data_IF_020143301286
#
_entry.id   IF_020143301286
#
_cell.length_a   1.000
_cell.length_b   1.000
_cell.length_c   1.000
_cell.angle_alpha   90.00
_cell.angle_beta   90.00
_cell.angle_gamma   90.00
#
_symmetry.space_group_name_H-M   'P 1'
#
loop_
_entity.id
_entity.type
_entity.pdbx_description
1 polymer ?
#
# COMPACT_ATOMS: atom_id res chain seq x y z
N UNK A 1 14.55 -7.93 23.25
CA UNK A 1 12.79 -8.19 22.96
C UNK A 1 12.15 -7.10 22.23
N UNK A 2 12.65 -7.23 20.29
CA UNK A 2 11.85 -6.86 19.49
C UNK A 2 10.48 -6.47 19.45
N UNK A 3 10.38 -5.17 19.57
CA UNK A 3 8.80 -4.66 19.42
C UNK A 3 7.82 -5.79 18.18
N UNK A 4 7.24 -6.17 19.16
CA UNK A 4 6.31 -7.04 18.07
C UNK A 4 5.42 -5.75 17.21
N UNK A 5 5.50 -5.49 15.95
CA UNK A 5 4.88 -4.74 15.75
C UNK A 5 3.56 -5.47 15.23
N UNK A 6 2.12 -5.19 14.89
CA UNK A 6 1.08 -5.80 14.96
C UNK A 6 0.48 -5.32 13.37
N UNK A 7 -0.09 -6.91 12.90
CA UNK A 7 0.05 -6.67 11.37
C UNK A 7 -1.39 -6.27 11.09
N UNK A 8 -1.36 -5.59 9.93
CA UNK A 8 -2.81 -4.54 9.49
C UNK A 8 -3.65 -5.59 9.24
N UNK A 9 -4.31 -6.41 9.49
CA UNK A 9 -5.40 -6.82 9.27
C UNK A 9 -6.36 -6.14 8.91
N UNK A 10 -6.88 -5.96 7.85
CA UNK A 10 -8.21 -5.69 7.40
C UNK A 10 -8.14 -3.89 7.46
N UNK A 11 -6.61 -3.44 7.83
CA UNK A 11 -6.26 -1.82 7.90
C UNK A 11 -5.79 -1.77 6.47
N UNK A 12 -6.37 -1.11 5.41
CA UNK A 12 -6.09 -0.28 3.95
C UNK A 12 -5.64 0.88 3.95
N UNK A 13 -5.43 1.72 5.35
CA UNK A 13 -5.17 3.15 5.11
C UNK A 13 -4.09 3.52 5.23
N UNK A 14 -3.53 3.99 4.18
CA UNK A 14 -1.85 3.80 4.69
C UNK A 14 -1.58 5.20 5.78
N UNK A 15 -1.86 6.52 5.93
CA UNK A 15 -1.62 7.02 6.93
C UNK A 15 -1.34 5.92 8.59
N UNK A 16 -2.91 5.53 8.74
CA UNK A 16 -2.64 4.58 9.83
C UNK A 16 -1.62 3.39 9.97
N UNK A 17 -1.43 2.99 9.00
CA UNK A 17 -0.16 2.24 8.81
C UNK A 17 1.09 2.87 9.37
N UNK A 18 1.21 3.67 8.65
CA UNK A 18 2.24 4.91 8.69
C UNK A 18 2.48 5.04 10.34
N UNK A 19 1.68 5.54 10.78
CA UNK A 19 1.50 6.36 12.48
C UNK A 19 1.55 5.14 13.35
N UNK A 20 0.46 4.80 13.24
CA UNK A 20 0.37 3.57 14.11
C UNK A 20 0.73 2.37 15.08
N UNK A 21 2.04 2.76 14.02
CA UNK A 21 3.13 1.39 14.32
C UNK A 21 2.92 -0.08 13.94
N UNK A 22 1.63 -0.13 13.00
CA UNK A 22 1.42 -1.69 12.24
C UNK A 22 2.88 -2.06 11.24
N UNK A 23 2.59 -3.19 11.46
CA UNK A 23 4.23 -4.08 10.69
C UNK A 23 3.45 -3.67 8.80
N UNK A 24 4.47 -2.31 7.92
CA UNK A 24 4.48 -2.12 6.91
C UNK A 24 5.48 -3.04 6.29
N UNK A 25 5.37 -3.30 4.75
CA UNK A 25 5.94 -3.67 3.72
C UNK A 25 5.88 -2.56 2.64
N UNK A 26 6.84 -1.96 2.32
CA UNK A 26 6.56 -0.93 0.96
C UNK A 26 7.08 -0.91 0.28
N UNK A 27 5.20 -0.89 -0.58
CA UNK A 27 5.04 -0.69 -1.92
C UNK A 27 5.61 0.27 -2.66
N UNK A 28 6.11 1.46 -2.55
CA UNK A 28 6.38 2.41 -3.22
C UNK A 28 6.65 2.34 -4.65
N UNK A 29 7.89 1.07 -4.91
CA UNK A 29 8.16 0.14 -6.49
C UNK A 29 6.91 0.15 -7.22
N UNK A 30 5.85 -0.97 -6.89
CA UNK A 30 4.52 -0.61 -7.68
C UNK A 30 3.99 0.80 -7.51
N UNK A 31 3.82 2.43 -6.84
CA UNK A 31 3.45 3.37 -7.69
C UNK A 31 4.44 3.97 -8.82
N UNK A 32 5.69 3.91 -7.95
CA UNK A 32 6.66 4.26 -9.28
C UNK A 32 6.85 3.43 -10.69
N UNK A 33 6.25 1.78 -10.50
CA UNK A 33 5.81 1.59 -11.98
C UNK A 33 4.75 1.74 -12.56
N UNK A 34 3.75 2.45 -11.44
CA UNK A 34 2.26 2.79 -12.21
C UNK A 34 2.04 4.01 -13.19
N UNK A 35 3.49 4.47 -12.57
CA UNK A 35 4.44 6.16 -13.26
C UNK A 35 5.01 5.93 -14.38
N UNK A 36 6.04 5.00 -14.06
CA UNK A 36 6.42 4.80 -15.35
C UNK A 36 6.23 3.86 -16.74
N UNK A 37 5.18 3.12 -16.37
CA UNK A 37 3.98 2.73 -17.36
C UNK A 37 2.83 3.55 -17.84
N UNK A 38 2.76 4.68 -18.00
CA UNK A 38 1.44 5.32 -18.43
C UNK A 38 0.39 4.07 -19.35
N UNK A 39 -0.73 4.82 -19.21
CA UNK A 39 -1.92 3.64 -19.65
C UNK A 39 -3.46 4.67 -19.03
N UNK A 40 -4.21 5.16 -20.09
CA UNK A 40 -5.20 5.77 -19.94
C UNK A 40 -5.70 5.21 -18.73
N UNK A 41 -6.03 4.31 -18.71
CA UNK A 41 -6.57 2.99 -17.96
C UNK A 41 -5.69 2.00 -17.16
N UNK A 42 -5.79 1.97 -15.95
CA UNK A 42 -4.87 1.08 -15.73
C UNK A 42 -5.34 0.12 -14.65
N UNK A 43 -5.43 -1.12 -15.07
CA UNK A 43 -5.74 -2.57 -14.76
C UNK A 43 -4.88 -3.25 -13.20
N UNK A 44 -5.53 -3.57 -11.90
CA UNK A 44 -4.63 -4.23 -11.06
C UNK A 44 -5.18 -5.83 -11.28
N UNK A 45 -4.91 -6.58 -12.00
CA UNK A 45 -5.30 -8.48 -11.80
C UNK A 45 -4.02 -8.99 -10.60
N UNK A 46 -4.86 -8.74 -9.62
CA UNK A 46 -3.92 -9.58 -8.39
C UNK A 46 -4.51 -10.53 -7.46
N UNK A 47 -4.45 -11.30 -6.75
CA UNK A 47 -5.05 -11.88 -6.03
C UNK A 47 -5.81 -11.01 -4.69
N UNK A 48 -6.60 -11.77 -3.68
CA UNK A 48 -6.90 -11.54 -2.99
C UNK A 48 -6.11 -10.97 -1.62
N UNK A 49 -6.46 -9.75 -1.55
CA UNK A 49 -5.85 -9.33 -0.09
C UNK A 49 -4.18 -8.68 -0.58
N UNK A 50 -3.93 -8.97 -1.78
CA UNK A 50 -2.63 -8.22 -2.02
C UNK A 50 -2.24 -6.73 -1.88
N UNK A 51 -2.79 -6.40 -0.84
CA UNK A 51 -3.27 -4.82 -0.82
C UNK A 51 -3.54 -3.54 -2.08
N UNK A 52 -4.02 -3.85 -2.91
CA UNK A 52 -4.69 -3.11 -3.85
C UNK A 52 -5.21 -1.84 -3.45
N UNK A 53 -6.07 -2.17 -2.34
CA UNK A 53 -6.38 -1.29 -1.75
C UNK A 53 -5.75 0.09 -0.99
N UNK A 54 -4.37 -0.64 -0.14
CA UNK A 54 -3.80 0.00 0.69
C UNK A 54 -2.48 0.63 -0.94
N UNK A 55 -2.46 0.89 -2.33
CA UNK A 55 -1.80 0.87 -2.48
C UNK A 55 -2.54 2.18 -3.80
N UNK A 56 -4.02 2.05 -3.35
CA UNK A 56 -4.86 3.28 -3.89
C UNK A 56 -4.92 4.40 -2.47
N UNK A 57 -4.82 4.01 -1.71
CA UNK A 57 -4.63 4.79 -0.09
C UNK A 57 -3.22 5.41 -0.23
N UNK A 58 -1.95 4.77 -0.87
CA UNK A 58 -0.69 5.52 -1.01
C UNK A 58 -1.07 6.80 -2.01
N UNK A 59 -1.35 6.20 -2.88
CA UNK A 59 -1.15 7.23 -4.17
C UNK A 59 -2.10 8.35 -3.50
N UNK A 60 -3.25 8.28 -2.87
CA UNK A 60 -4.30 9.78 -2.15
C UNK A 60 -3.45 10.73 -1.60
N UNK A 61 -2.19 10.17 -0.50
CA UNK A 61 -1.36 10.68 0.36
C UNK A 61 0.05 10.98 -0.48
N UNK A 62 0.51 10.71 -1.41
CA UNK A 62 1.71 11.59 -2.14
C UNK A 62 1.02 12.24 -3.28
N UNK A 63 -0.05 12.32 -3.34
CA UNK A 63 -0.60 13.44 -4.74
C UNK A 63 -2.00 13.71 -3.87
#
# INVERSE_FOLDING_TARGET
MGLISKLPIGIDDFEKIRTEGFYYVDKTEMIKELLDNWGEVNLFTRPRRFGKTLNTSMLRYFF
#
